data_IF_563172777502
#
_entry.id   IF_563172777502
#
_cell.length_a   1.000
_cell.length_b   1.000
_cell.length_c   1.000
_cell.angle_alpha   90.00
_cell.angle_beta   90.00
_cell.angle_gamma   90.00
#
_symmetry.space_group_name_H-M   'P 1'
#
loop_
_entity.id
_entity.type
_entity.pdbx_description
1 polymer ?
#
# COMPACT_ATOMS: atom_id res chain seq x y z
N UNK A 1 39.31 -45.92 47.01
CA UNK A 1 39.46 -44.60 46.59
C UNK A 1 38.98 -44.41 45.27
N UNK A 2 37.55 -44.20 44.83
CA UNK A 2 37.56 -43.65 43.29
C UNK A 2 36.66 -42.31 43.87
N UNK A 3 37.36 -40.98 43.52
CA UNK A 3 36.59 -39.36 43.46
C UNK A 3 35.88 -39.33 42.28
N UNK A 4 34.32 -39.63 42.71
CA UNK A 4 33.88 -38.84 41.36
C UNK A 4 32.83 -37.33 41.90
N UNK A 5 33.52 -36.60 40.66
CA UNK A 5 33.60 -35.12 40.49
C UNK A 5 32.16 -34.83 41.12
N UNK A 6 31.63 -33.66 41.63
CA UNK A 6 30.58 -32.50 41.53
C UNK A 6 30.19 -31.77 40.08
N UNK A 7 28.89 -32.06 39.70
CA UNK A 7 28.76 -31.30 38.68
C UNK A 7 27.47 -30.61 39.24
N UNK A 8 28.03 -29.02 39.06
CA UNK A 8 27.01 -27.91 39.58
C UNK A 8 26.12 -27.72 38.59
N UNK A 9 24.72 -28.20 38.60
CA UNK A 9 23.16 -27.79 37.54
C UNK A 9 23.34 -26.42 37.84
N UNK A 10 23.80 -25.71 37.28
CA UNK A 10 23.39 -23.92 36.59
C UNK A 10 22.09 -24.07 35.90
N UNK A 11 20.89 -23.60 36.54
CA UNK A 11 19.85 -23.56 35.68
C UNK A 11 19.62 -22.19 34.88
N UNK A 12 20.07 -21.99 33.81
CA UNK A 12 19.98 -20.78 33.39
C UNK A 12 18.40 -20.33 32.99
N UNK A 13 17.94 -19.73 33.43
CA UNK A 13 16.39 -19.20 33.46
C UNK A 13 16.95 -18.47 32.16
N UNK A 14 16.65 -18.92 30.85
CA UNK A 14 15.73 -17.88 29.39
C UNK A 14 15.05 -17.55 30.09
N UNK A 15 15.26 -16.15 30.22
CA UNK A 15 14.07 -14.72 30.39
C UNK A 15 13.48 -14.49 28.76
N UNK A 16 12.97 -15.17 28.34
CA UNK A 16 12.34 -14.93 26.53
C UNK A 16 11.67 -13.74 27.25
N UNK A 17 12.24 -12.50 26.97
CA UNK A 17 11.51 -11.13 26.40
C UNK A 17 11.19 -11.50 25.41
N UNK A 18 9.48 -11.45 25.19
CA UNK A 18 8.79 -11.73 23.90
C UNK A 18 8.87 -10.26 22.84
N UNK A 19 9.97 -10.31 22.50
CA UNK A 19 10.22 -8.89 21.26
C UNK A 19 8.95 -8.87 20.81
N UNK A 20 7.68 -8.03 20.98
CA UNK A 20 6.85 -7.51 20.37
C UNK A 20 6.92 -6.37 18.79
N UNK A 21 7.83 -7.85 18.67
CA UNK A 21 7.91 -7.54 17.06
C UNK A 21 7.08 -8.42 15.77
N UNK A 22 7.00 -7.67 14.58
CA UNK A 22 6.42 -8.19 13.39
C UNK A 22 6.45 -9.72 13.48
N UNK A 23 5.81 -10.44 14.06
CA UNK A 23 6.40 -12.10 13.17
C UNK A 23 5.52 -12.40 12.03
N UNK A 24 5.83 -13.23 11.11
CA UNK A 24 5.60 -13.51 10.08
C UNK A 24 4.87 -15.01 10.04
N UNK A 25 3.74 -14.83 10.43
CA UNK A 25 2.78 -16.23 10.64
C UNK A 25 2.45 -16.76 9.35
N UNK A 26 1.93 -17.97 8.96
CA UNK A 26 1.66 -18.55 7.59
C UNK A 26 0.52 -17.58 6.94
N UNK A 27 -0.10 -17.34 7.67
CA UNK A 27 -1.12 -16.14 7.25
C UNK A 27 -1.05 -14.81 6.83
N UNK A 28 0.23 -14.35 6.94
CA UNK A 28 0.80 -12.65 6.63
C UNK A 28 0.21 -12.41 5.07
N UNK A 29 0.67 -11.01 5.21
CA UNK A 29 0.53 -10.32 4.13
C UNK A 29 1.60 -10.92 3.48
N UNK A 30 1.24 -11.03 2.03
CA UNK A 30 2.19 -11.74 0.82
C UNK A 30 3.60 -10.73 0.93
N UNK A 31 4.35 -11.17 0.60
CA UNK A 31 5.61 -10.64 0.17
C UNK A 31 5.70 -9.26 -0.60
N UNK A 32 6.22 -7.77 -0.65
CA UNK A 32 5.56 -6.85 -1.53
C UNK A 32 7.26 -6.87 -2.31
N UNK A 33 8.03 -7.48 -2.64
CA UNK A 33 9.31 -7.46 -3.39
C UNK A 33 9.01 -7.92 -4.37
N UNK A 34 8.04 -8.11 -5.15
CA UNK A 34 7.61 -8.47 -7.09
C UNK A 34 6.76 -7.11 -7.34
N UNK A 35 5.83 -6.54 -6.33
CA UNK A 35 4.98 -5.19 -6.96
C UNK A 35 5.64 -3.92 -7.62
N UNK A 36 5.29 -4.26 -8.89
CA UNK A 36 5.95 -3.11 -9.94
C UNK A 36 4.79 -2.51 -10.45
N UNK A 37 3.98 -1.66 -10.03
CA UNK A 37 2.41 -1.32 -10.38
C UNK A 37 2.30 0.33 -10.90
N UNK A 38 1.05 0.40 -11.78
CA UNK A 38 0.88 1.45 -11.51
C UNK A 38 -1.01 1.99 -11.12
N UNK A 39 -1.02 3.28 -10.44
CA UNK A 39 -2.36 3.76 -10.04
C UNK A 39 -3.27 3.91 -10.84
N UNK A 40 -4.56 3.55 -11.32
CA UNK A 40 -5.57 3.49 -12.21
C UNK A 40 -6.59 4.63 -11.32
N UNK A 41 -6.86 5.52 -12.10
CA UNK A 41 -8.24 5.82 -12.12
C UNK A 41 -9.68 4.87 -12.26
N UNK A 42 -9.71 4.03 -12.06
CA UNK A 42 -10.83 3.45 -12.44
C UNK A 42 -12.09 3.92 -12.22
N UNK A 43 -12.90 4.97 -11.50
CA UNK A 43 -14.05 4.96 -11.36
C UNK A 43 -14.24 6.14 -11.58
N UNK A 44 -12.93 7.32 -11.79
CA UNK A 44 -13.20 8.57 -12.58
C UNK A 44 -12.79 8.47 -14.32
N UNK A 45 -12.18 7.39 -14.71
CA UNK A 45 -12.13 6.95 -16.24
C UNK A 45 -12.84 5.85 -16.52
N UNK A 46 -13.49 5.35 -16.50
CA UNK A 46 -13.71 3.91 -16.47
C UNK A 46 -13.83 3.28 -17.52
N UNK A 47 -14.29 3.40 -18.53
CA UNK A 47 -14.05 2.60 -19.93
C UNK A 47 -12.33 2.80 -20.39
N UNK A 48 -11.87 4.19 -20.06
CA UNK A 48 -10.60 4.50 -20.51
C UNK A 48 -9.59 3.37 -19.25
N UNK A 49 -9.90 3.59 -18.60
CA UNK A 49 -9.59 2.75 -17.35
C UNK A 49 -9.03 1.54 -17.32
N UNK A 50 -10.33 0.66 -17.45
CA UNK A 50 -10.38 -0.89 -18.35
C UNK A 50 -9.97 -0.78 -19.48
N UNK A 51 -9.92 -0.51 -20.48
CA UNK A 51 -9.14 -0.66 -21.61
C UNK A 51 -7.53 -0.39 -21.17
N UNK A 52 -6.65 0.60 -20.72
CA UNK A 52 -5.93 0.94 -20.19
C UNK A 52 -4.91 -0.51 -19.72
N UNK A 53 -5.71 -1.04 -19.23
CA UNK A 53 -4.97 -2.63 -18.46
C UNK A 53 -4.56 -3.64 -19.46
N UNK A 54 -5.01 -3.71 -20.50
CA UNK A 54 -4.42 -4.41 -21.89
C UNK A 54 -3.23 -4.03 -21.78
N UNK A 55 -2.33 -2.65 -22.07
CA UNK A 55 -1.35 -2.35 -22.31
C UNK A 55 -0.90 -2.13 -20.96
N UNK A 56 -1.41 -1.83 -19.94
CA UNK A 56 -0.51 -1.90 -18.61
C UNK A 56 0.52 -3.31 -18.47
N UNK A 57 -0.29 -3.91 -18.83
CA UNK A 57 0.15 -5.67 -18.93
C UNK A 57 1.15 -6.11 -19.83
N UNK A 58 0.57 -5.86 -20.83
CA UNK A 58 1.69 -5.96 -22.20
C UNK A 58 2.98 -4.60 -22.02
N UNK A 59 3.22 -3.67 -21.64
CA UNK A 59 4.26 -3.20 -21.20
C UNK A 59 4.95 -3.62 -19.84
N UNK A 60 4.62 -4.64 -18.72
CA UNK A 60 5.29 -5.27 -18.22
C UNK A 60 5.00 -4.95 -16.69
N UNK A 61 4.44 -3.89 -16.38
CA UNK A 61 3.66 -4.04 -15.24
C UNK A 61 2.88 -5.14 -14.42
N UNK A 62 3.18 -5.53 -13.47
CA UNK A 62 2.42 -6.78 -13.01
C UNK A 62 1.35 -6.71 -11.73
N UNK A 63 1.11 -5.17 -11.18
CA UNK A 63 0.31 -4.77 -10.44
C UNK A 63 -0.28 -3.57 -10.54
N UNK A 64 -1.90 -3.07 -10.38
CA UNK A 64 -2.45 -2.07 -10.44
C UNK A 64 -3.12 -1.59 -9.16
N UNK A 65 -3.24 0.07 -8.85
CA UNK A 65 -3.83 -0.06 -7.80
C UNK A 65 -5.01 0.80 -8.33
N UNK A 66 -6.04 0.20 -8.50
CA UNK A 66 -7.40 0.90 -8.85
C UNK A 66 -8.33 1.98 -7.95
N UNK A 67 -7.87 3.06 -8.08
CA UNK A 67 -9.02 4.09 -7.56
C UNK A 67 -10.36 3.93 -7.55
N UNK A 68 -10.96 3.80 -6.99
CA UNK A 68 -12.38 3.54 -6.55
C UNK A 68 -13.28 4.31 -5.26
N UNK A 69 -14.03 4.31 -5.63
CA UNK A 69 -15.02 4.92 -4.61
C UNK A 69 -16.40 3.83 -4.22
N UNK A 70 -17.12 5.30 -3.10
CA UNK A 70 -18.13 4.14 -2.19
C UNK A 70 -19.56 4.15 -3.23
N UNK A 71 -19.89 4.80 -4.39
CA UNK A 71 -20.50 4.89 -5.21
C UNK A 71 -20.28 3.65 -6.55
N UNK A 72 -19.70 2.98 -6.33
CA UNK A 72 -18.99 1.98 -7.27
C UNK A 72 -19.75 1.10 -7.21
N UNK A 73 -20.34 0.47 -8.40
CA UNK A 73 -20.86 -1.01 -8.22
C UNK A 73 -20.14 -2.05 -8.07
N UNK A 74 -20.91 -3.26 -6.94
CA UNK A 74 -20.50 -4.40 -6.91
C UNK A 74 -19.97 -5.13 -8.62
N UNK A 75 -21.00 -5.08 -9.47
CA UNK A 75 -20.81 -5.45 -10.59
C UNK A 75 -19.62 -5.15 -11.65
N UNK A 76 -19.72 -3.58 -11.45
CA UNK A 76 -18.51 -3.03 -12.22
C UNK A 76 -17.42 -3.07 -11.57
N UNK A 77 -16.92 -3.04 -10.38
CA UNK A 77 -15.86 -3.88 -9.74
C UNK A 77 -15.57 -5.46 -10.25
N UNK A 78 -16.31 -6.53 -10.12
CA UNK A 78 -16.26 -7.30 -10.74
C UNK A 78 -15.49 -7.51 -12.09
N UNK A 79 -16.06 -6.79 -12.50
CA UNK A 79 -15.53 -6.59 -14.30
C UNK A 79 -14.23 -6.57 -14.22
N UNK A 80 -13.50 -5.10 -13.68
CA UNK A 80 -12.49 -4.98 -13.74
C UNK A 80 -11.63 -6.03 -12.82
N UNK A 81 -12.10 -6.38 -11.69
CA UNK A 81 -11.30 -7.71 -11.02
C UNK A 81 -11.00 -8.68 -11.97
N UNK A 82 -12.11 -9.33 -12.74
CA UNK A 82 -12.05 -10.75 -13.83
C UNK A 82 -10.97 -9.94 -14.50
N UNK A 83 -11.12 -8.38 -15.23
CA UNK A 83 -10.25 -8.51 -16.10
C UNK A 83 -8.58 -8.44 -15.76
N UNK A 84 -8.20 -7.93 -14.27
CA UNK A 84 -6.74 -8.10 -13.65
C UNK A 84 -6.51 -9.72 -13.73
N UNK A 85 -7.28 -10.08 -13.15
CA UNK A 85 -7.26 -11.87 -13.17
C UNK A 85 -6.82 -12.68 -14.44
N UNK A 86 -7.72 -12.47 -15.74
CA UNK A 86 -7.32 -12.66 -17.47
C UNK A 86 -5.82 -12.23 -17.75
N UNK A 87 -5.65 -11.50 -17.49
CA UNK A 87 -4.26 -10.46 -17.63
C UNK A 87 -2.79 -10.95 -16.58
N UNK A 88 -3.84 -11.54 -15.51
CA UNK A 88 -2.67 -11.58 -14.43
C UNK A 88 -1.61 -10.87 -13.28
N UNK A 89 -2.73 -9.42 -13.94
CA UNK A 89 -2.55 -8.88 -12.75
C UNK A 89 -2.53 -8.36 -11.58
N UNK A 90 -2.33 -7.95 -10.55
CA UNK A 90 -2.51 -7.82 -8.85
C UNK A 90 -3.42 -6.60 -9.09
N UNK A 91 -4.63 -6.83 -8.93
CA UNK A 91 -5.24 -5.30 -8.16
C UNK A 91 -4.93 -5.48 -6.40
N UNK A 92 -4.63 -3.80 -6.58
CA UNK A 92 -5.38 -3.72 -5.46
C UNK A 92 -6.23 -2.24 -5.19
N UNK A 93 -7.03 -2.54 -4.85
CA UNK A 93 -8.74 -2.11 -4.89
C UNK A 93 -8.29 -0.68 -3.99
N UNK A 94 -8.21 0.49 -3.97
CA UNK A 94 -8.64 1.55 -2.94
C UNK A 94 -9.95 2.37 -2.88
N UNK A 95 -9.99 2.74 -1.74
CA UNK A 95 -11.46 3.72 -2.13
C UNK A 95 -11.34 4.96 -1.67
N UNK A 96 -11.42 5.88 -2.46
CA UNK A 96 -11.12 7.59 -2.35
C UNK A 96 -11.68 8.59 -2.01
N UNK A 97 -12.86 7.92 -0.95
CA UNK A 97 -13.72 9.42 -0.81
C UNK A 97 -13.62 9.87 0.39
N UNK A 98 -12.30 9.21 0.93
CA UNK A 98 -11.59 9.42 2.86
C UNK A 98 -10.57 10.55 2.45
N UNK A 99 -9.88 10.54 0.76
CA UNK A 99 -8.23 11.13 0.78
C UNK A 99 -8.43 12.66 1.84
N UNK A 100 -7.30 12.81 2.68
CA UNK A 100 -7.13 13.68 3.64
C UNK A 100 -8.18 14.37 4.58
N UNK A 101 -9.10 12.52 4.73
CA UNK A 101 -9.67 12.90 6.09
C UNK A 101 -9.13 12.88 7.08
N UNK A 102 -9.77 13.32 8.21
CA UNK A 102 -9.08 12.96 9.56
C UNK A 102 -10.28 12.50 10.61
N UNK A 103 -11.75 12.32 10.23
CA UNK A 103 -12.69 11.96 10.86
C UNK A 103 -13.12 10.41 11.10
N UNK A 104 -13.27 10.16 12.12
CA UNK A 104 -13.35 8.55 12.11
C UNK A 104 -14.70 8.05 11.12
N UNK A 105 -15.40 9.09 10.59
CA UNK A 105 -16.77 9.01 9.87
C UNK A 105 -16.26 8.65 8.78
N UNK A 106 -15.15 9.65 7.61
CA UNK A 106 -14.90 9.35 6.87
C UNK A 106 -14.20 7.57 6.20
N UNK A 107 -13.38 7.10 7.30
CA UNK A 107 -13.29 5.90 7.42
C UNK A 107 -14.36 5.02 7.21
N UNK A 108 -15.38 5.29 8.25
CA UNK A 108 -16.30 4.31 8.48
C UNK A 108 -17.08 4.47 7.34
N UNK A 109 -17.36 5.34 6.37
CA UNK A 109 -18.20 5.19 5.15
C UNK A 109 -17.36 4.26 4.27
N UNK A 110 -15.89 4.33 4.17
CA UNK A 110 -15.07 3.26 3.41
C UNK A 110 -15.65 1.92 3.99
N UNK A 111 -15.17 1.79 5.31
CA UNK A 111 -15.49 0.26 5.97
C UNK A 111 -16.77 -0.19 5.81
N UNK A 112 -18.01 0.43 5.80
CA UNK A 112 -19.07 0.33 5.39
C UNK A 112 -19.45 -0.23 4.08
N UNK A 113 -18.67 0.82 2.99
CA UNK A 113 -18.79 -0.22 1.73
C UNK A 113 -17.61 -1.36 2.16
N UNK A 114 -16.97 -2.12 1.98
CA UNK A 114 -16.20 -3.34 2.13
C UNK A 114 -16.78 -4.32 2.96
N UNK A 115 -17.47 -3.79 4.17
CA UNK A 115 -18.68 -4.81 4.38
C UNK A 115 -19.59 -4.92 3.75
N UNK A 116 -20.35 -4.72 3.04
CA UNK A 116 -21.50 -5.31 2.07
C UNK A 116 -21.15 -6.53 1.44
N UNK A 117 -22.18 -6.89 1.70
CA UNK A 117 -22.36 -8.49 0.73
C UNK A 117 -22.11 -8.73 -0.22
N UNK A 118 -22.07 -7.85 -0.99
CA UNK A 118 -21.94 -7.56 -2.68
C UNK A 118 -20.72 -7.91 -2.72
N UNK A 119 -20.35 -6.45 -2.16
CA UNK A 119 -19.00 -6.28 -2.36
C UNK A 119 -17.62 -7.25 -2.22
N UNK A 120 -18.19 -7.99 -0.60
CA UNK A 120 -17.68 -9.14 0.03
C UNK A 120 -17.22 -10.45 -0.80
N UNK A 121 -18.59 -10.15 -1.70
CA UNK A 121 -18.79 -11.96 -2.36
C UNK A 121 -17.96 -11.88 -3.97
N UNK A 122 -17.70 -10.36 -4.58
CA UNK A 122 -16.96 -9.96 -5.28
C UNK A 122 -15.08 -10.20 -5.02
N UNK A 123 -14.75 -9.46 -3.91
CA UNK A 123 -13.39 -9.85 -3.05
C UNK A 123 -13.62 -11.55 -3.41
N UNK A 124 -14.10 -12.35 -2.92
CA UNK A 124 -14.22 -13.43 -2.35
C UNK A 124 -13.74 -14.34 -4.32
N UNK A 125 -14.46 -13.63 -4.86
CA UNK A 125 -14.30 -14.13 -6.28
C UNK A 125 -12.91 -13.98 -7.26
N UNK A 126 -12.39 -13.38 -6.43
CA UNK A 126 -11.18 -12.44 -6.76
C UNK A 126 -10.29 -12.39 -5.67
N UNK A 127 -9.73 -13.65 -5.51
CA UNK A 127 -8.82 -13.81 -4.18
C UNK A 127 -7.42 -13.31 -4.47
N UNK A 128 -6.93 -13.00 -5.35
CA UNK A 128 -5.71 -12.28 -5.51
C UNK A 128 -5.39 -10.48 -5.25
N UNK A 129 -6.83 -10.23 -5.02
CA UNK A 129 -7.18 -8.71 -5.08
C UNK A 129 -6.78 -8.30 -3.47
N UNK A 130 -6.29 -7.21 -3.13
CA UNK A 130 -5.90 -6.57 -2.32
C UNK A 130 -6.99 -5.33 -2.05
N UNK A 131 -7.34 -5.69 -0.46
CA UNK A 131 -8.40 -4.27 -0.21
C UNK A 131 -7.85 -3.39 0.61
N UNK A 132 -7.23 -1.92 -0.07
CA UNK A 132 -6.79 -0.57 0.73
C UNK A 132 -8.24 -0.37 1.51
N UNK A 133 -8.10 -0.12 2.83
CA UNK A 133 -9.31 0.50 3.18
C UNK A 133 -9.80 1.79 2.68
N UNK A 134 -8.94 2.83 2.81
CA UNK A 134 -9.20 3.91 2.23
C UNK A 134 -7.54 4.98 1.67
N UNK A 135 -8.18 5.44 0.85
CA UNK A 135 -6.67 6.17 0.19
C UNK A 135 -6.49 7.21 0.94
N UNK A 136 -4.90 7.42 1.63
CA UNK A 136 -4.30 8.31 2.48
C UNK A 136 -5.59 9.36 4.17
N UNK A 137 -6.44 8.31 4.65
CA UNK A 137 -7.51 8.66 5.45
C UNK A 137 -6.10 8.43 6.71
N UNK A 138 -6.45 10.08 7.36
CA UNK A 138 -6.06 9.75 9.00
C UNK A 138 -4.96 10.92 9.50
N UNK A 139 -5.55 11.92 10.44
CA UNK A 139 -4.24 12.60 11.29
C UNK A 139 -3.00 12.31 11.39
N UNK A 140 -1.78 13.06 10.86
CA UNK A 140 -0.70 12.47 10.93
C UNK A 140 -0.18 12.48 12.65
N UNK A 141 0.40 11.30 12.66
CA UNK A 141 1.46 11.02 14.03
C UNK A 141 0.15 10.97 15.14
N UNK A 142 -0.38 10.23 15.18
CA UNK A 142 -2.16 9.93 15.46
C UNK A 142 -2.41 9.11 16.24
N UNK A 143 -2.79 8.87 17.60
CA UNK A 143 -3.73 7.89 17.78
C UNK A 143 -4.87 7.50 17.33
N UNK A 144 -5.66 8.65 16.57
CA UNK A 144 -6.85 8.47 16.07
C UNK A 144 -6.64 7.72 14.63
N UNK A 145 -5.38 7.83 14.23
CA UNK A 145 -5.20 6.71 13.18
C UNK A 145 -4.95 5.66 13.25
N UNK A 146 -4.45 5.15 14.28
CA UNK A 146 -4.29 3.79 14.96
C UNK A 146 -5.39 2.94 15.13
N UNK A 147 -6.53 3.93 16.47
CA UNK A 147 -7.37 3.14 16.51
C UNK A 147 -8.57 3.24 15.39
N UNK A 148 -8.53 4.40 14.63
CA UNK A 148 -9.07 4.16 13.49
C UNK A 148 -9.25 2.85 12.83
N UNK A 149 -7.82 2.96 12.12
CA UNK A 149 -7.72 1.04 11.67
C UNK A 149 -7.70 -0.25 12.22
N UNK A 150 -7.28 0.06 13.70
CA UNK A 150 -7.70 -1.08 14.50
C UNK A 150 -8.85 -1.49 14.03
N UNK A 151 -9.41 -0.77 14.53
CA UNK A 151 -11.33 -0.93 14.73
C UNK A 151 -11.98 -0.99 12.87
N UNK A 152 -11.39 -0.30 11.98
CA UNK A 152 -12.01 -1.04 10.60
C UNK A 152 -11.16 -2.26 9.88
N UNK A 153 -10.37 -2.32 10.53
CA UNK A 153 -9.60 -4.02 10.23
C UNK A 153 -10.47 -5.18 10.88
N UNK A 154 -10.50 -4.67 12.58
CA UNK A 154 -11.59 -5.76 12.94
C UNK A 154 -13.29 -5.87 12.60
N UNK A 155 -13.95 -4.61 12.01
CA UNK A 155 -14.95 -4.75 11.31
C UNK A 155 -14.74 -5.42 10.23
N UNK A 156 -13.61 -5.46 9.39
CA UNK A 156 -14.01 -5.89 7.76
C UNK A 156 -13.73 -7.14 8.07
N UNK A 157 -12.68 -8.00 9.26
CA UNK A 157 -12.60 -9.44 9.35
C UNK A 157 -13.53 -10.04 10.07
N UNK A 158 -14.57 -9.26 10.83
CA UNK A 158 -16.14 -9.92 10.97
C UNK A 158 -16.93 -10.24 10.30
N UNK A 159 -16.86 -8.90 9.29
CA UNK A 159 -17.57 -8.91 8.06
C UNK A 159 -17.36 -10.57 7.13
N UNK A 160 -16.21 -11.17 7.53
CA UNK A 160 -15.69 -12.18 6.77
C UNK A 160 -14.37 -11.91 5.89
N UNK A 161 -14.03 -11.04 5.67
CA UNK A 161 -12.80 -10.61 4.19
C UNK A 161 -11.45 -11.11 4.98
N UNK A 162 -10.71 -12.39 4.27
CA UNK A 162 -9.37 -13.14 4.66
C UNK A 162 -8.32 -12.58 3.97
N UNK A 163 -8.43 -12.06 2.67
CA UNK A 163 -7.48 -11.65 1.86
C UNK A 163 -6.96 -10.31 2.81
N UNK A 164 -5.65 -9.73 1.72
CA UNK A 164 -4.80 -8.87 2.60
C UNK A 164 -5.27 -7.41 2.65
N UNK A 165 -5.10 -6.89 3.71
CA UNK A 165 -5.60 -5.54 3.58
C UNK A 165 -4.63 -4.10 3.64
N UNK A 166 -4.23 -3.10 2.79
CA UNK A 166 -3.24 -2.58 2.78
C UNK A 166 -4.17 -0.96 3.85
N UNK A 167 -2.78 -0.57 4.66
CA UNK A 167 -3.35 0.81 4.88
C UNK A 167 -2.76 2.00 5.06
N UNK A 168 -2.74 2.89 4.36
CA UNK A 168 -2.01 4.00 4.29
C UNK A 168 -1.98 4.91 5.33
N UNK A 169 -0.82 5.86 5.36
CA UNK A 169 -0.25 6.50 6.20
C UNK A 169 -1.23 7.35 6.32
N UNK A 170 -1.46 8.27 7.35
CA UNK A 170 -2.10 9.61 7.39
C UNK A 170 -1.27 10.87 6.81
N UNK A 171 -1.90 12.21 7.63
CA UNK A 171 -1.29 13.36 6.47
C UNK A 171 -1.03 12.98 5.01
N UNK A 172 -2.24 12.18 4.24
CA UNK A 172 -1.83 12.36 2.66
C UNK A 172 -1.41 11.31 2.55
N UNK A 173 -1.19 10.38 3.42
CA UNK A 173 -0.52 9.33 2.94
C UNK A 173 1.37 9.43 2.95
N UNK A 174 1.56 10.43 3.61
CA UNK A 174 3.08 10.91 3.64
C UNK A 174 4.02 10.91 4.85
N UNK A 175 2.75 10.42 6.01
CA UNK A 175 3.41 10.70 7.92
C UNK A 175 4.21 9.18 7.29
N UNK A 176 5.57 9.39 7.76
CA UNK A 176 5.99 8.41 8.29
C UNK A 176 6.36 7.70 9.78
N UNK A 177 5.88 8.79 10.51
CA UNK A 177 4.89 8.78 11.88
C UNK A 177 4.30 7.76 12.47
N UNK A 178 2.95 7.63 11.81
CA UNK A 178 1.95 6.75 12.23
C UNK A 178 2.73 5.36 12.07
N UNK A 179 3.43 5.04 11.18
CA UNK A 179 3.72 3.97 10.64
C UNK A 179 4.58 2.88 11.63
N UNK A 180 5.92 4.18 11.97
CA UNK A 180 7.27 3.35 12.69
C UNK A 180 6.55 3.63 14.05
N UNK A 181 5.73 4.05 14.52
CA UNK A 181 4.64 4.26 15.97
C UNK A 181 3.56 3.43 16.41
N UNK A 182 2.57 3.39 15.42
CA UNK A 182 1.65 2.62 15.48
C UNK A 182 1.16 1.39 14.59
N UNK A 183 2.30 1.27 13.48
CA UNK A 183 1.90 0.14 12.83
C UNK A 183 1.73 -1.28 13.42
N UNK A 184 2.60 -1.35 14.65
CA UNK A 184 2.97 -2.51 15.39
C UNK A 184 1.38 -3.10 15.97
N UNK A 185 0.85 -1.80 16.52
CA UNK A 185 -0.36 -1.66 17.30
C UNK A 185 -1.85 -2.46 16.49
N UNK A 186 -1.79 -1.66 15.13
CA UNK A 186 -2.79 -1.93 14.15
C UNK A 186 -2.40 -3.52 13.92
N UNK A 187 -1.01 -4.33 13.56
CA UNK A 187 -0.93 -5.22 13.11
C UNK A 187 -1.41 -6.36 14.35
N UNK A 188 -1.07 -5.79 15.51
CA UNK A 188 -1.06 -6.97 16.16
C UNK A 188 -2.57 -6.94 16.76
N UNK A 189 -3.86 -5.73 16.53
CA UNK A 189 -4.92 -6.21 16.46
C UNK A 189 -5.56 -6.98 15.35
N UNK A 190 -5.28 -7.36 13.90
CA UNK A 190 -5.24 -7.98 13.35
C UNK A 190 -4.78 -9.43 13.41
N UNK A 191 -6.13 -10.49 13.91
CA UNK A 191 -5.83 -11.59 14.30
C UNK A 191 -5.20 -12.92 13.45
N UNK A 192 -5.66 -12.31 11.82
CA UNK A 192 -4.63 -12.93 10.92
C UNK A 192 -3.21 -12.21 10.76
N UNK A 193 -3.16 -11.38 10.95
CA UNK A 193 -1.71 -10.43 10.44
C UNK A 193 -1.57 -10.42 9.41
N UNK A 194 -2.33 -10.62 8.34
CA UNK A 194 -2.75 -10.38 6.84
C UNK A 194 -2.83 -8.94 6.58
N UNK A 195 -1.93 -7.97 7.32
CA UNK A 195 -2.21 -6.37 6.90
C UNK A 195 -0.94 -5.95 6.35
N UNK A 196 -0.68 -4.87 5.32
CA UNK A 196 0.74 -4.88 4.88
C UNK A 196 0.46 -2.76 5.10
N UNK A 197 1.45 -1.85 5.10
CA UNK A 197 1.09 -0.43 5.30
C UNK A 197 1.71 -0.16 4.04
N UNK A 198 1.02 1.55 3.50
CA UNK A 198 1.30 2.25 2.41
C UNK A 198 1.90 3.67 3.23
N UNK A 199 3.03 3.67 2.35
CA UNK A 199 3.29 5.14 2.56
C UNK A 199 3.19 5.75 1.03
N UNK A 200 2.84 7.21 0.63
CA UNK A 200 2.90 7.81 -0.41
C UNK A 200 4.03 8.75 -0.37
N UNK A 201 4.97 8.90 -1.44
CA UNK A 201 6.00 9.71 -1.34
C UNK A 201 5.80 10.71 -2.73
N UNK A 202 5.74 11.99 -1.87
CA UNK A 202 5.85 13.48 -2.83
C UNK A 202 6.50 14.25 -1.72
N UNK A 203 6.49 15.50 -1.97
CA UNK A 203 6.83 16.95 -1.29
C UNK A 203 7.44 16.29 -0.24
N UNK A 204 7.13 15.78 0.95
CA UNK A 204 7.70 15.47 2.44
C UNK A 204 8.83 14.66 2.15
N UNK A 205 9.15 13.67 0.78
CA UNK A 205 9.80 13.13 0.42
C UNK A 205 11.13 13.27 -0.46
N UNK A 206 11.47 14.31 -0.49
CA UNK A 206 12.45 15.12 -1.06
C UNK A 206 13.57 15.14 -1.14
N UNK A 207 14.38 13.94 0.09
CA UNK A 207 15.59 13.29 0.37
C UNK A 207 15.66 12.30 -0.10
N UNK A 208 16.85 11.83 -0.48
CA UNK A 208 17.04 10.21 -0.83
C UNK A 208 17.71 9.55 0.78
N UNK A 209 18.35 10.48 1.41
CA UNK A 209 18.27 10.39 3.03
C UNK A 209 17.25 9.45 3.88
N UNK A 210 16.52 10.62 3.53
CA UNK A 210 15.37 10.19 4.51
C UNK A 210 14.64 9.35 4.07
N UNK A 211 13.93 9.18 2.54
CA UNK A 211 13.71 7.99 1.90
C UNK A 211 13.99 6.47 2.55
N UNK A 212 15.42 6.56 2.38
CA UNK A 212 16.26 5.08 3.00
C UNK A 212 16.61 5.14 4.46
N UNK A 213 16.43 5.87 5.39
CA UNK A 213 16.08 6.17 6.41
C UNK A 213 15.04 5.16 6.99
N UNK A 214 13.99 5.97 6.18
CA UNK A 214 12.40 5.52 6.76
C UNK A 214 12.04 3.90 6.08
N UNK A 215 12.57 3.67 4.89
CA UNK A 215 12.05 2.20 4.29
C UNK A 215 13.43 1.50 5.10
N UNK A 216 14.42 1.70 5.45
CA UNK A 216 15.45 0.61 6.26
C UNK A 216 14.86 0.60 7.73
N UNK A 217 14.38 1.54 7.77
CA UNK A 217 13.62 1.47 9.51
C UNK A 217 12.41 0.45 9.26
N UNK A 218 11.69 0.64 8.79
CA UNK A 218 10.38 -0.45 8.19
C UNK A 218 11.04 -1.66 8.15
N UNK A 219 12.17 -2.43 7.66
CA UNK A 219 12.67 -3.49 7.24
C UNK A 219 13.15 -4.11 8.03
N UNK A 220 14.10 -3.32 9.43
CA UNK A 220 14.92 -3.76 10.16
C UNK A 220 13.99 -4.04 11.19
N UNK A 221 12.82 -3.34 11.77
CA UNK A 221 11.63 -3.81 12.55
C UNK A 221 10.19 -4.43 11.90
N UNK A 222 10.48 -4.94 10.49
CA UNK A 222 9.86 -6.03 9.91
C UNK A 222 8.26 -5.67 9.69
N UNK A 223 7.91 -4.24 9.48
CA UNK A 223 6.73 -3.94 9.37
C UNK A 223 6.79 -4.07 7.88
N UNK A 224 5.69 -4.45 7.25
CA UNK A 224 5.42 -5.23 6.19
C UNK A 224 5.29 -3.68 5.55
N UNK A 225 5.44 -3.70 4.35
CA UNK A 225 5.48 -2.30 3.54
C UNK A 225 5.54 -1.82 1.71
N UNK A 226 4.55 -1.32 1.12
CA UNK A 226 4.66 -0.84 0.06
C UNK A 226 5.24 0.81 -0.12
N UNK A 227 5.34 1.17 -1.31
CA UNK A 227 4.90 2.42 -1.72
C UNK A 227 4.22 2.50 -2.48
N UNK A 228 2.85 2.90 -1.81
CA UNK A 228 1.75 3.07 -2.82
C UNK A 228 1.25 3.86 -3.90
N UNK A 229 2.05 5.20 -3.49
CA UNK A 229 2.57 5.84 -4.41
C UNK A 229 3.72 6.75 -4.44
N UNK A 230 4.01 7.72 -5.73
CA UNK A 230 4.98 8.14 -5.47
C UNK A 230 4.76 8.99 -7.13
N UNK A 231 5.72 10.42 -6.63
CA UNK A 231 5.83 11.25 -7.66
C UNK A 231 7.20 11.13 -7.84
N UNK A 232 7.86 12.12 -8.87
CA UNK A 232 8.92 12.41 -8.53
C UNK A 232 9.65 14.04 -9.14
N UNK A 233 11.05 14.43 -9.56
CA UNK A 233 11.25 15.19 -9.35
C UNK A 233 11.00 16.41 -11.05
N UNK A 234 9.48 16.89 -10.99
CA UNK A 234 9.26 17.95 -12.19
C UNK A 234 9.80 19.14 -11.77
N UNK A 235 10.44 19.17 -12.78
CA UNK A 235 10.92 21.13 -13.52
C UNK A 235 11.48 21.54 -11.81
N UNK A 236 12.34 20.79 -10.98
CA UNK A 236 13.06 21.12 -10.03
C UNK A 236 12.41 21.52 -9.08
N UNK A 237 10.96 20.49 -8.74
CA UNK A 237 10.13 20.73 -7.54
C UNK A 237 8.93 22.12 -8.30
N UNK A 238 9.00 22.76 -9.15
CA UNK A 238 7.92 23.25 -9.85
C UNK A 238 6.50 23.04 -9.99
N UNK A 239 6.38 22.58 -8.96
CA UNK A 239 4.70 21.59 -9.21
C UNK A 239 4.02 22.21 -8.01
N UNK A 240 2.61 21.72 -8.04
CA UNK A 240 1.78 22.07 -7.34
C UNK A 240 2.41 21.21 -5.37
N UNK A 241 3.05 20.57 -5.03
CA UNK A 241 3.20 19.46 -4.53
C UNK A 241 4.72 20.23 -3.60
N UNK A 242 5.67 20.95 -4.29
CA UNK A 242 6.66 21.07 -4.38
C UNK A 242 7.64 19.29 -4.48
N UNK A 243 7.32 19.03 -5.05
CA UNK A 243 7.76 17.19 -4.80
C UNK A 243 9.04 17.61 -5.77
N UNK A 244 10.34 16.89 -5.58
CA UNK A 244 11.88 16.74 -5.82
C UNK A 244 12.01 15.14 -5.59
N UNK A 245 11.24 14.02 -5.39
CA UNK A 245 11.40 12.85 -5.14
C UNK A 245 12.74 12.15 -6.67
N UNK A 246 13.58 11.95 -6.20
CA UNK A 246 14.63 11.16 -6.87
C UNK A 246 13.95 10.10 -7.39
N UNK A 247 12.89 10.04 -8.11
CA UNK A 247 11.95 8.63 -8.31
C UNK A 247 12.94 7.37 -8.84
N UNK A 248 14.09 7.45 -9.50
CA UNK A 248 15.06 6.62 -10.22
C UNK A 248 15.83 5.71 -8.52
N UNK A 249 16.47 7.17 -7.48
CA UNK A 249 16.98 6.17 -6.42
C UNK A 249 15.72 5.52 -5.51
N UNK A 250 14.71 5.81 -5.52
CA UNK A 250 13.26 5.34 -4.84
C UNK A 250 13.30 3.57 -5.41
N UNK A 251 13.13 3.74 -6.60
CA UNK A 251 12.18 2.34 -7.56
C UNK A 251 13.88 1.85 -6.85
N UNK A 252 15.07 2.31 -7.60
CA UNK A 252 16.62 1.29 -7.03
C UNK A 252 16.60 0.81 -5.93
N UNK A 253 16.35 1.60 -4.64
CA UNK A 253 16.32 1.43 -3.19
C UNK A 253 15.49 0.54 -3.21
N UNK A 254 14.03 0.80 -3.69
CA UNK A 254 12.89 -0.38 -3.24
C UNK A 254 13.33 -1.63 -3.78
N UNK A 255 13.46 -1.93 -4.82
CA UNK A 255 13.83 -2.81 -5.61
C UNK A 255 15.34 -3.64 -4.84
N UNK A 256 16.02 -3.43 -4.48
CA UNK A 256 17.27 -3.57 -3.46
C UNK A 256 16.66 -4.12 -2.15
N UNK A 257 16.12 -3.62 -1.34
CA UNK A 257 15.22 -3.95 -0.20
C UNK A 257 14.02 -4.57 -0.12
N UNK A 258 13.76 -4.92 -1.40
CA UNK A 258 12.95 -6.21 -1.80
C UNK A 258 11.35 -5.37 -0.92
N UNK A 259 10.90 -4.26 -1.43
CA UNK A 259 9.79 -3.46 -1.12
C UNK A 259 8.89 -2.76 -3.09
N UNK A 260 8.17 -3.38 -2.52
CA UNK A 260 7.29 -2.84 -3.41
C UNK A 260 6.35 -1.44 -3.42
N UNK A 261 6.19 -1.09 -5.29
CA UNK A 261 5.72 0.01 -5.33
C UNK A 261 4.82 0.29 -6.71
N UNK A 262 4.34 1.43 -6.68
CA UNK A 262 3.14 1.59 -7.72
C UNK A 262 3.40 2.87 -7.90
N UNK A 263 3.37 3.62 -9.20
CA UNK A 263 3.47 4.75 -9.89
C UNK A 263 2.35 5.54 -9.63
N UNK A 264 2.41 6.68 -9.10
CA UNK A 264 1.08 8.09 -9.79
C UNK A 264 1.29 8.71 -10.79
N UNK A 265 0.34 8.82 -11.77
CA UNK A 265 -0.50 8.06 -12.49
C UNK A 265 -0.83 7.05 -13.40
N UNK A 266 -1.67 6.49 -14.42
CA UNK A 266 -1.32 5.69 -15.37
C UNK A 266 -1.81 7.56 -16.29
N UNK A 267 -3.06 7.89 -16.52
CA UNK A 267 -2.99 8.63 -16.91
C UNK A 267 -4.61 10.06 -16.42
N UNK A 268 -4.77 11.02 -16.91
CA UNK A 268 -6.17 11.74 -16.40
C UNK A 268 -6.04 12.44 -14.81
N UNK A 269 -4.77 12.80 -14.74
CA UNK A 269 -4.80 13.77 -13.55
C UNK A 269 -5.59 15.32 -14.20
N UNK A 270 -5.59 15.89 -12.92
CA UNK A 270 -6.35 17.34 -13.79
C UNK A 270 -5.02 18.24 -13.54
N UNK A 271 -5.23 19.98 -14.24
CA UNK A 271 -4.05 20.44 -14.43
C UNK A 271 -3.07 20.61 -13.88
N UNK A 272 -3.09 20.46 -12.18
CA UNK A 272 -2.31 20.82 -11.38
C UNK A 272 -1.62 19.39 -10.97
N UNK A 273 -1.37 18.40 -11.27
CA UNK A 273 -1.21 17.35 -11.45
C UNK A 273 -0.66 16.74 -12.84
N UNK A 274 -1.29 17.38 -13.77
CA UNK A 274 -1.24 16.54 -14.92
C UNK A 274 0.47 16.12 -15.02
N UNK A 275 1.73 16.75 -14.29
CA UNK A 275 2.66 16.89 -14.48
C UNK A 275 2.99 14.64 -14.10
N UNK A 276 2.05 14.26 -13.53
CA UNK A 276 2.20 13.01 -13.07
C UNK A 276 1.62 11.73 -13.65
N UNK A 277 1.03 12.54 -15.13
CA UNK A 277 -0.01 11.36 -15.79
C UNK A 277 1.68 10.42 -16.70
N UNK A 278 1.82 9.48 -16.40
CA UNK A 278 2.51 8.04 -16.91
C UNK A 278 2.25 8.35 -18.50
N UNK A 279 1.44 8.52 -18.88
CA UNK A 279 0.89 8.48 -20.28
C UNK A 279 -0.49 9.77 -20.67
N UNK A 280 0.49 10.41 -21.82
CA UNK A 280 -1.01 11.16 -22.49
C UNK A 280 -2.01 10.18 -23.47
N UNK A 281 -2.93 10.75 -22.99
CA UNK A 281 -4.10 10.07 -23.99
C UNK A 281 -4.22 8.80 -23.77
N UNK A 282 -4.15 8.13 -22.89
CA UNK A 282 -4.00 6.61 -22.12
C UNK A 282 -3.51 5.46 -22.85
N UNK A 283 -1.89 6.37 -23.80
CA UNK A 283 -1.49 5.22 -24.72
C UNK A 283 0.19 5.86 -24.33
N UNK A 284 0.46 7.00 -24.75
CA UNK A 284 1.84 7.16 -25.50
C UNK A 284 2.39 7.76 -24.03
N UNK A 285 3.63 7.25 -23.84
CA UNK A 285 4.51 7.51 -22.50
C UNK A 285 4.96 9.09 -22.63
N UNK A 286 4.81 9.45 -21.12
CA UNK A 286 4.95 10.69 -20.99
C UNK A 286 6.67 11.09 -20.50
N UNK A 287 7.41 12.44 -20.24
CA UNK A 287 8.53 11.67 -19.53
C UNK A 287 8.45 11.19 -18.31
N UNK A 288 7.61 10.97 -17.66
CA UNK A 288 7.41 10.73 -16.11
C UNK A 288 7.39 8.85 -16.19
N UNK A 289 6.09 8.92 -17.15
CA UNK A 289 6.11 7.20 -17.68
C UNK A 289 7.33 6.29 -18.46
N UNK A 290 7.89 7.01 -19.06
CA UNK A 290 8.89 6.81 -19.65
C UNK A 290 10.24 6.56 -18.17
N UNK A 291 10.13 7.18 -17.39
CA UNK A 291 11.30 7.12 -16.47
C UNK A 291 10.97 5.61 -15.45
N UNK A 292 9.54 5.43 -14.95
CA UNK A 292 8.94 4.60 -14.34
C UNK A 292 9.07 3.38 -15.65
N UNK A 293 8.48 3.13 -16.61
CA UNK A 293 8.77 1.98 -17.03
C UNK A 293 10.54 1.27 -17.03
N UNK A 294 11.34 2.49 -17.52
CA UNK A 294 12.82 1.52 -17.63
C UNK A 294 13.39 1.20 -16.62
N UNK A 295 13.05 2.03 -15.27
CA UNK A 295 13.99 1.80 -14.15
C UNK A 295 12.55 0.38 -12.98
N UNK A 296 11.31 0.52 -13.64
CA UNK A 296 11.29 -0.90 -12.68
C UNK A 296 11.46 -2.25 -12.60
N UNK A 297 12.20 -2.58 -13.73
CA UNK A 297 13.27 -4.18 -13.48
C UNK A 297 14.46 -3.93 -13.21
#
# INVERSE_FOLDING_TARGET
MKRKLCKSILSMALLCSSILAFQSPVQAAEDSSWIRGANVPAIWYDSQSYSALDKIDSEGFNTVRLVWSTSGSASRLNDFLTKCDNLGLKPIVELHDATGGSTTDTLNTCVNYWVRSDILSVMYNHPKAWLNIANEWGPSNSTVWRDGYKSAVSKIRTAGYTGTIVIDAGGWGQDSSDILNYALDVYNSNTNKNVIFSIHMYGSWNSNSTIDSFLSSCKSKGIPIIVGEFGYNYNNGSNNLGCKVDAAHLMSYCKTNGIGFIAWSWCGNDSSNSWLDMTSSWGSYTTWGNLVKNSMW
#
